data_IF_449778587906
#
_entry.id   IF_449778587906
#
_cell.length_a   1.000
_cell.length_b   1.000
_cell.length_c   1.000
_cell.angle_alpha   90.00
_cell.angle_beta   90.00
_cell.angle_gamma   90.00
#
_symmetry.space_group_name_H-M   'P 1'
#
loop_
_entity.id
_entity.type
_entity.pdbx_description
1 polymer ?
#
# COMPACT_ATOMS: atom_id res chain seq x y z
N UNK A 1 4.23 25.20 1.02
CA UNK A 1 3.66 23.77 0.83
C UNK A 1 3.63 23.36 2.32
N UNK A 2 2.40 23.20 3.04
CA UNK A 2 1.87 22.84 4.10
C UNK A 2 2.82 21.78 3.96
N UNK A 3 3.05 20.81 5.71
CA UNK A 3 3.55 19.47 5.60
C UNK A 3 2.28 18.50 5.65
N UNK A 4 1.42 18.91 5.51
CA UNK A 4 -0.26 18.05 5.14
C UNK A 4 -0.07 17.90 3.65
N UNK A 5 -0.07 18.83 2.71
CA UNK A 5 -0.04 18.44 1.39
C UNK A 5 0.92 17.73 0.77
N UNK A 6 2.06 17.57 1.35
CA UNK A 6 3.88 16.84 1.23
C UNK A 6 3.46 15.30 1.31
N UNK A 7 2.59 14.92 3.17
CA UNK A 7 2.08 13.93 3.78
C UNK A 7 1.00 13.64 2.46
N UNK A 8 0.15 14.04 1.77
CA UNK A 8 -1.17 13.72 1.17
C UNK A 8 -0.66 13.53 -0.38
N UNK A 9 0.34 14.10 -1.10
CA UNK A 9 0.74 13.57 -2.15
C UNK A 9 1.89 12.71 -2.26
N UNK A 10 2.41 11.99 -0.71
CA UNK A 10 3.41 10.75 -0.93
C UNK A 10 1.99 10.04 -0.57
N UNK A 11 0.71 10.15 0.30
CA UNK A 11 0.16 8.91 0.60
C UNK A 11 -0.58 8.64 -0.67
N UNK A 12 -1.11 9.43 -1.62
CA UNK A 12 -1.71 9.29 -3.19
C UNK A 12 -0.35 8.82 -4.03
N UNK A 13 0.66 8.78 -3.99
CA UNK A 13 1.45 8.38 -5.29
C UNK A 13 1.82 6.63 -4.20
N UNK A 14 2.37 6.86 -3.15
CA UNK A 14 2.29 5.40 -2.43
C UNK A 14 1.36 4.23 -2.90
N UNK A 15 -0.11 4.91 -2.34
CA UNK A 15 -1.23 4.32 -2.57
C UNK A 15 -1.72 3.66 -4.28
N UNK A 16 -1.17 4.50 -5.18
CA UNK A 16 -1.27 4.58 -6.47
C UNK A 16 -0.17 3.03 -7.02
N UNK A 17 1.08 3.31 -6.56
CA UNK A 17 1.92 2.35 -6.32
C UNK A 17 1.44 1.49 -6.09
N UNK A 18 1.79 0.98 -5.05
CA UNK A 18 0.13 -0.18 -4.21
C UNK A 18 -0.50 -0.70 -5.15
N UNK A 19 -1.02 -0.37 -6.42
CA UNK A 19 -2.12 -0.28 -7.04
C UNK A 19 -2.23 -1.03 -8.22
N UNK A 20 -0.77 -0.54 -8.61
CA UNK A 20 -0.63 -0.91 -9.77
C UNK A 20 0.38 -1.80 -10.08
N UNK A 21 1.06 -2.31 -8.84
CA UNK A 21 1.76 -3.36 -8.97
C UNK A 21 0.92 -4.81 -8.22
N UNK A 22 0.27 -4.40 -6.61
CA UNK A 22 -0.55 -5.53 -5.93
C UNK A 22 -1.66 -5.90 -6.19
N UNK A 23 -2.37 -4.33 -6.72
CA UNK A 23 -3.76 -4.79 -7.20
C UNK A 23 -3.50 -5.34 -8.40
N UNK A 24 -2.79 -4.85 -9.58
CA UNK A 24 -2.89 -6.15 -10.69
C UNK A 24 -2.79 -7.46 -10.50
N UNK A 25 -1.82 -7.81 -9.28
CA UNK A 25 -1.70 -9.42 -8.96
C UNK A 25 -2.52 -9.95 -8.64
N UNK A 26 -3.21 -9.11 -7.60
CA UNK A 26 -5.02 -9.89 -6.93
C UNK A 26 -5.98 -9.66 -8.43
N UNK A 27 -5.95 -8.96 -9.15
CA UNK A 27 -6.84 -8.94 -10.66
C UNK A 27 -6.56 -9.95 -11.13
N UNK A 28 -5.07 -10.20 -11.42
CA UNK A 28 -4.85 -11.77 -12.04
C UNK A 28 -5.05 -12.59 -11.39
N UNK A 29 -4.85 -12.95 -10.50
CA UNK A 29 -4.99 -14.20 -8.94
C UNK A 29 -6.81 -14.23 -9.42
N UNK A 30 -7.51 -13.14 -9.37
CA UNK A 30 -8.82 -13.84 -9.16
C UNK A 30 -9.00 -14.39 -10.89
N UNK A 31 -8.32 -14.15 -11.51
CA UNK A 31 -8.91 -14.58 -13.23
C UNK A 31 -8.23 -16.27 -12.95
N UNK A 32 -7.48 -17.10 -12.52
CA UNK A 32 -6.81 -18.42 -12.28
C UNK A 32 -8.00 -19.49 -11.81
N UNK A 33 -8.86 -18.60 -10.79
CA UNK A 33 -10.03 -19.55 -10.00
C UNK A 33 -9.31 -20.29 -9.01
N UNK A 34 -7.82 -19.99 -8.27
CA UNK A 34 -7.30 -20.61 -7.39
C UNK A 34 -7.77 -19.60 -6.19
N UNK A 35 -8.33 -19.56 -5.18
CA UNK A 35 -9.26 -19.59 -3.73
C UNK A 35 -7.61 -19.42 -2.84
N UNK A 36 -6.63 -20.59 -3.48
CA UNK A 36 -5.26 -20.30 -2.69
C UNK A 36 -4.76 -19.62 -3.14
N UNK A 37 -4.34 -19.21 -4.40
CA UNK A 37 -3.50 -18.00 -4.90
C UNK A 37 -4.31 -16.26 -4.90
N UNK A 38 -5.63 -16.26 -4.53
CA UNK A 38 -6.41 -15.29 -4.60
C UNK A 38 -6.01 -15.21 -3.07
N UNK A 39 -5.79 -15.81 -2.38
CA UNK A 39 -5.61 -15.36 -0.60
C UNK A 39 -4.12 -15.12 -0.45
N UNK A 40 -3.76 -15.62 -1.06
CA UNK A 40 -1.92 -15.73 -0.90
C UNK A 40 -1.44 -14.01 -1.71
N UNK A 41 -1.96 -13.80 -2.51
CA UNK A 41 -1.83 -12.20 -3.03
C UNK A 41 -2.37 -11.16 -2.41
N UNK A 42 -4.01 -11.54 -1.75
CA UNK A 42 -4.43 -10.91 -0.98
C UNK A 42 -3.86 -10.24 0.15
N UNK A 43 -3.19 -11.44 0.47
CA UNK A 43 -2.28 -11.09 2.41
C UNK A 43 -1.76 -10.91 2.10
N UNK A 44 -0.85 -10.18 0.41
CA UNK A 44 0.90 -10.03 0.54
C UNK A 44 0.18 -8.24 -0.06
N UNK A 45 -1.02 -8.20 -0.46
CA UNK A 45 -1.49 -6.35 -1.01
C UNK A 45 -1.57 -5.94 0.69
N UNK A 46 -2.46 -6.63 1.82
CA UNK A 46 -2.74 -6.05 2.91
C UNK A 46 -1.30 -5.89 3.75
N UNK A 47 -0.40 -6.99 3.69
CA UNK A 47 0.93 -6.31 4.48
C UNK A 47 1.63 -5.58 3.31
N UNK A 48 1.96 -4.94 2.37
CA UNK A 48 1.93 -3.77 1.85
C UNK A 48 1.31 -2.73 2.49
N UNK A 49 0.23 -2.64 2.40
CA UNK A 49 -0.63 -1.26 2.84
C UNK A 49 -0.26 -1.07 4.36
N UNK A 50 -0.09 -2.33 5.06
CA UNK A 50 0.48 -2.18 6.40
C UNK A 50 1.55 -1.97 6.70
N UNK A 51 2.24 -2.27 5.95
CA UNK A 51 3.87 -1.68 6.11
C UNK A 51 4.20 0.23 5.49
N UNK A 52 3.14 -0.04 4.84
CA UNK A 52 2.91 1.85 4.23
C UNK A 52 3.01 2.75 5.43
N UNK A 53 1.75 2.49 6.01
CA UNK A 53 1.13 3.00 7.66
C UNK A 53 2.36 2.65 8.38
N UNK A 54 3.07 1.84 8.80
CA UNK A 54 3.76 2.02 9.68
C UNK A 54 5.24 2.77 9.50
N UNK A 55 5.50 2.94 8.00
CA UNK A 55 6.45 3.76 7.34
C UNK A 55 6.10 5.59 7.38
N UNK A 56 4.65 5.65 7.06
CA UNK A 56 3.98 7.03 7.33
C UNK A 56 3.48 7.34 9.02
N UNK A 57 3.23 6.52 10.32
CA UNK A 57 3.36 6.54 11.60
C UNK A 57 5.08 6.95 11.77
N UNK A 58 5.95 6.53 11.49
CA UNK A 58 7.24 6.55 12.05
C UNK A 58 8.01 7.88 11.57
N UNK A 59 8.07 8.13 10.38
CA UNK A 59 8.29 9.72 9.20
C UNK A 59 7.68 10.95 10.18
N UNK A 60 5.81 10.66 10.85
CA UNK A 60 5.52 11.77 11.92
C UNK A 60 6.16 12.10 13.10
N UNK A 61 6.84 10.75 13.53
CA UNK A 61 7.33 10.97 14.99
C UNK A 61 8.76 11.35 14.83
N UNK A 62 9.09 11.45 13.76
CA UNK A 62 10.89 12.02 13.72
C UNK A 62 10.77 13.58 12.93
N UNK A 63 9.35 14.08 12.71
CA UNK A 63 9.21 15.48 12.40
C UNK A 63 8.56 16.65 13.99
N UNK A 64 8.22 15.60 14.56
CA UNK A 64 7.50 16.25 15.77
C UNK A 64 8.58 16.20 17.00
N UNK A 65 10.00 16.11 17.11
CA UNK A 65 11.39 16.15 17.78
C UNK A 65 12.12 17.48 16.97
#
# INVERSE_FOLDING_TARGET
>A
MTDESRLEGWACSKAQEIMLREGFRLIRSARSGSNTELRETSLLMARVIAASLVEASAARRVAGE
#
